data_IF_911980296515
#
_entry.id   IF_911980296515
#
_cell.length_a   1.000
_cell.length_b   1.000
_cell.length_c   1.000
_cell.angle_alpha   90.00
_cell.angle_beta   90.00
_cell.angle_gamma   90.00
#
_symmetry.space_group_name_H-M   'P 1'
#
loop_
_entity.id
_entity.type
_entity.pdbx_description
1 polymer ?
#
# COMPACT_ATOMS: atom_id res chain seq x y z
N UNK A 1 -5.72 48.45 -6.35
CA UNK A 1 -3.89 47.77 -6.07
C UNK A 1 -4.05 47.54 -4.76
N UNK A 2 -4.64 46.02 -4.76
CA UNK A 2 -5.01 44.74 -3.47
C UNK A 2 -3.80 43.37 -4.16
N UNK A 3 -2.55 43.53 -3.90
CA UNK A 3 -1.99 42.13 -4.51
C UNK A 3 -1.58 41.48 -3.20
N UNK A 4 -2.56 41.18 -2.42
CA UNK A 4 -2.17 39.96 -1.88
C UNK A 4 -3.08 39.23 -2.08
N UNK A 5 -2.36 38.02 -3.31
CA UNK A 5 -3.17 36.58 -3.03
C UNK A 5 -1.66 35.84 -2.13
N UNK A 6 -1.65 35.67 -1.44
CA UNK A 6 -0.33 35.24 -0.06
C UNK A 6 -1.38 33.90 0.37
N UNK A 7 -1.88 32.66 -0.14
CA UNK A 7 -2.09 32.08 0.68
C UNK A 7 -0.94 30.24 -0.16
N UNK A 8 0.03 30.96 1.13
CA UNK A 8 1.23 30.13 0.96
C UNK A 8 0.71 28.43 1.71
N UNK A 9 -0.38 27.96 0.86
CA UNK A 9 -0.74 26.26 0.78
C UNK A 9 -0.36 25.40 -0.06
N UNK A 10 0.27 25.77 -1.47
CA UNK A 10 0.79 25.06 -2.30
C UNK A 10 2.00 24.02 -2.26
N UNK A 11 2.97 25.16 -1.87
CA UNK A 11 4.33 24.62 -1.84
C UNK A 11 4.96 23.23 -1.25
N UNK A 12 4.10 23.15 0.15
CA UNK A 12 4.85 22.03 1.14
C UNK A 12 4.05 21.05 1.66
N UNK A 13 2.71 21.20 0.58
CA UNK A 13 2.21 19.68 0.18
C UNK A 13 2.67 19.22 -1.03
N UNK A 14 2.70 20.03 -2.06
CA UNK A 14 3.25 19.54 -3.15
C UNK A 14 4.53 18.48 -2.93
N UNK A 15 5.34 18.82 -1.86
CA UNK A 15 6.64 18.12 -1.79
C UNK A 15 6.80 17.10 -0.84
N UNK A 16 5.67 16.74 0.01
CA UNK A 16 4.85 15.33 0.69
C UNK A 16 4.33 14.73 -0.14
N UNK A 17 3.26 15.28 -1.40
CA UNK A 17 2.72 14.50 -2.48
C UNK A 17 3.58 14.09 -3.16
N UNK A 18 4.83 14.83 -3.31
CA UNK A 18 6.15 14.68 -4.53
C UNK A 18 6.86 13.32 -3.53
N UNK A 19 6.80 12.70 -2.73
CA UNK A 19 7.48 11.51 -1.81
C UNK A 19 6.76 10.47 -1.38
N UNK A 20 6.01 9.95 -1.55
CA UNK A 20 5.04 8.99 -1.05
C UNK A 20 3.99 9.49 0.05
N UNK A 21 3.64 10.64 0.62
CA UNK A 21 3.03 11.33 1.79
C UNK A 21 1.66 11.46 1.62
N UNK A 22 0.76 10.96 1.64
CA UNK A 22 -1.07 10.92 1.32
C UNK A 22 -0.97 11.58 2.81
N UNK A 23 -0.93 13.00 2.97
CA UNK A 23 -1.34 13.97 4.25
C UNK A 23 -2.69 14.30 4.06
N UNK A 24 -3.25 13.35 5.61
CA UNK A 24 -4.61 13.37 5.66
C UNK A 24 -4.58 14.30 7.07
N UNK A 25 -5.28 15.60 7.00
CA UNK A 25 -5.53 16.41 8.27
C UNK A 25 -6.36 15.59 9.50
N UNK A 26 -5.16 15.71 10.57
CA UNK A 26 -5.43 15.04 11.70
C UNK A 26 -5.33 13.21 11.78
N UNK A 27 -5.04 12.90 10.71
CA UNK A 27 -4.34 11.38 10.78
C UNK A 27 -2.64 11.04 10.34
N UNK A 28 -2.01 10.06 11.13
CA UNK A 28 -0.72 9.54 10.60
C UNK A 28 -0.53 8.70 9.62
N UNK A 29 -0.38 9.10 8.58
CA UNK A 29 -0.50 7.83 7.39
C UNK A 29 1.00 7.22 7.43
N UNK A 30 1.19 6.25 7.60
CA UNK A 30 2.47 5.84 7.42
C UNK A 30 2.85 4.44 6.27
N UNK A 31 3.63 4.56 5.48
CA UNK A 31 3.97 3.60 3.99
C UNK A 31 5.04 2.83 4.72
N UNK A 32 4.20 1.49 4.94
CA UNK A 32 5.03 0.73 5.63
C UNK A 32 5.53 -0.33 4.67
N UNK A 33 5.94 -0.26 3.36
CA UNK A 33 6.39 0.00 2.49
C UNK A 33 8.14 -0.29 2.38
N UNK A 34 8.07 1.60 3.15
CA UNK A 34 9.27 2.07 3.09
C UNK A 34 10.00 1.82 4.33
N UNK A 35 9.06 1.79 5.48
CA UNK A 35 9.54 0.99 6.43
C UNK A 35 10.15 -0.42 6.39
N UNK A 36 9.65 -1.01 5.55
CA UNK A 36 10.46 -2.73 5.31
C UNK A 36 11.52 -2.62 4.78
N UNK A 37 11.65 -1.92 3.25
CA UNK A 37 12.78 -1.44 2.87
C UNK A 37 13.98 -0.89 3.92
N UNK A 38 13.99 -0.26 4.61
CA UNK A 38 15.06 -0.07 5.08
C UNK A 38 15.31 -1.02 6.33
N UNK A 39 14.64 -1.40 6.82
CA UNK A 39 14.75 -2.67 7.59
C UNK A 39 14.91 -4.46 7.25
N UNK A 40 14.73 -4.23 6.29
CA UNK A 40 14.84 -5.66 5.61
C UNK A 40 16.02 -5.65 4.52
N UNK A 41 17.14 -6.66 4.50
CA UNK A 41 17.98 -6.35 3.21
C UNK A 41 17.24 -7.26 2.36
N UNK A 42 16.32 -7.52 1.36
CA UNK A 42 16.11 -8.45 0.14
C UNK A 42 16.81 -8.92 -0.96
N UNK A 43 17.24 -9.70 -1.95
CA UNK A 43 17.66 -10.15 -3.07
C UNK A 43 16.01 -9.76 -3.89
N UNK A 44 14.95 -9.80 -3.45
CA UNK A 44 13.89 -9.59 -4.20
C UNK A 44 12.78 -8.66 -3.50
N UNK A 45 12.06 -7.63 -3.71
CA UNK A 45 11.08 -6.69 -3.27
C UNK A 45 9.96 -7.36 -3.69
N UNK A 46 9.17 -8.71 -3.42
CA UNK A 46 8.01 -8.91 -3.86
C UNK A 46 6.87 -8.93 -2.54
N UNK A 47 6.16 -8.66 -2.19
CA UNK A 47 4.97 -9.01 -1.08
C UNK A 47 5.45 -9.88 -0.22
N UNK A 48 5.39 -10.82 -1.13
CA UNK A 48 5.38 -12.47 -0.77
C UNK A 48 6.50 -12.85 0.11
N UNK A 49 7.47 -12.17 -0.47
CA UNK A 49 8.98 -12.31 0.31
C UNK A 49 9.58 -11.31 1.31
N UNK A 50 8.58 -9.82 1.63
CA UNK A 50 8.88 -9.32 2.74
C UNK A 50 7.49 -9.86 3.78
N UNK A 51 6.56 -10.65 3.23
CA UNK A 51 6.04 -11.10 4.36
C UNK A 51 6.05 -12.38 4.94
N UNK A 52 6.83 -13.34 4.54
CA UNK A 52 7.37 -14.36 5.13
C UNK A 52 8.69 -13.92 5.83
N UNK A 53 9.44 -13.20 5.46
CA UNK A 53 10.38 -12.55 6.15
C UNK A 53 10.20 -11.75 7.58
N UNK A 54 8.96 -11.57 8.02
CA UNK A 54 8.77 -10.80 8.78
C UNK A 54 7.81 -11.72 9.72
N UNK A 55 6.76 -12.47 9.39
CA UNK A 55 5.93 -12.88 9.66
C UNK A 55 5.91 -14.90 10.19
N UNK A 56 7.38 -14.74 9.11
CA UNK A 56 7.35 -15.74 8.94
C UNK A 56 6.48 -17.17 8.57
N UNK A 57 5.58 -16.61 7.70
CA UNK A 57 4.06 -17.44 7.21
C UNK A 57 4.20 -16.93 5.33
N UNK A 58 3.57 -18.59 4.57
CA UNK A 58 3.65 -18.59 3.54
C UNK A 58 2.76 -18.12 3.30
N UNK A 59 2.32 -17.08 2.38
CA UNK A 59 1.20 -16.56 1.09
C UNK A 59 1.24 -17.26 0.19
N UNK A 60 -0.08 -18.04 -0.43
CA UNK A 60 -0.08 -18.34 -1.83
C UNK A 60 -0.04 -16.89 -2.62
N UNK A 61 0.54 -16.99 -4.19
CA UNK A 61 0.57 -16.02 -4.55
C UNK A 61 -0.59 -16.54 -5.47
N UNK A 62 -1.88 -15.63 -6.04
CA UNK A 62 -2.69 -15.63 -7.03
C UNK A 62 -2.95 -14.58 -8.08
N UNK A 63 -2.82 -15.56 -9.07
CA UNK A 63 -2.62 -14.64 -10.52
C UNK A 63 -4.08 -14.22 -10.49
N UNK A 64 -4.23 -12.71 -10.68
CA UNK A 64 -5.56 -11.92 -11.01
C UNK A 64 -6.39 -12.69 -12.23
N UNK A 65 -6.17 -13.39 -12.92
CA UNK A 65 -6.85 -14.49 -13.51
C UNK A 65 -7.88 -15.05 -13.08
N UNK A 66 -6.66 -15.63 -12.11
CA UNK A 66 -7.19 -17.09 -10.92
C UNK A 66 -8.34 -16.32 -10.05
N UNK A 67 -7.99 -14.93 -9.23
CA UNK A 67 -9.19 -14.25 -8.63
C UNK A 67 -10.25 -14.36 -9.20
N UNK A 68 -10.06 -13.47 -10.25
CA UNK A 68 -11.50 -13.56 -11.40
C UNK A 68 -12.15 -14.50 -11.85
N UNK A 69 -11.63 -15.44 -11.81
CA UNK A 69 -12.02 -17.38 -11.43
C UNK A 69 -12.70 -17.50 -10.55
N UNK A 70 -12.13 -17.46 -9.23
CA UNK A 70 -12.78 -17.99 -8.27
C UNK A 70 -13.94 -16.70 -7.88
N UNK A 71 -13.57 -15.80 -8.06
CA UNK A 71 -14.98 -14.46 -8.25
C UNK A 71 -15.98 -14.59 -8.52
N UNK A 72 -16.06 -15.22 -9.78
CA UNK A 72 -17.50 -15.98 -10.55
C UNK A 72 -17.83 -16.63 -10.20
N UNK A 73 -17.26 -17.71 -9.64
CA UNK A 73 -18.03 -19.02 -8.70
C UNK A 73 -17.95 -18.50 -7.43
N UNK A 74 -19.80 -18.74 -7.23
CA UNK A 74 -20.57 -18.25 -6.11
C UNK A 74 -20.26 -19.02 -4.81
N UNK A 75 -19.15 -20.07 -5.06
CA UNK A 75 -18.74 -20.63 -3.80
C UNK A 75 -17.37 -20.84 -3.55
N UNK A 76 -16.38 -19.90 -4.35
CA UNK A 76 -15.48 -19.89 -3.63
C UNK A 76 -15.05 -18.04 -3.80
N UNK A 77 -16.01 -17.17 -4.00
CA UNK A 77 -15.80 -15.64 -3.99
C UNK A 77 -15.25 -15.41 -2.61
N UNK A 78 -15.96 -16.12 -1.26
CA UNK A 78 -15.07 -15.82 -0.42
C UNK A 78 -13.61 -15.48 -0.17
N UNK A 79 -12.84 -16.88 -0.66
CA UNK A 79 -11.59 -16.81 -0.51
C UNK A 79 -10.60 -15.76 -1.58
N UNK A 80 -11.29 -15.03 -2.49
CA UNK A 80 -11.14 -13.87 -2.90
C UNK A 80 -11.17 -12.67 -1.52
N UNK A 81 -12.47 -12.54 -1.22
CA UNK A 81 -12.17 -11.65 0.12
C UNK A 81 -11.43 -12.12 1.38
N UNK A 82 -10.82 -13.34 1.25
CA UNK A 82 -9.66 -13.91 2.84
C UNK A 82 -8.73 -13.13 1.84
N UNK A 83 -8.55 -13.65 1.03
CA UNK A 83 -7.06 -13.00 0.42
C UNK A 83 -6.61 -11.67 0.83
N UNK A 84 -7.78 -10.49 0.02
CA UNK A 84 -7.68 -9.42 0.25
C UNK A 84 -7.81 -8.66 1.36
N UNK A 85 -8.62 -9.46 2.36
CA UNK A 85 -8.30 -9.26 4.04
C UNK A 85 -7.02 -9.08 4.70
N UNK A 86 -6.43 -10.23 4.36
CA UNK A 86 -4.89 -10.24 4.84
C UNK A 86 -3.63 -9.43 4.30
N UNK A 87 -4.30 -9.10 3.06
CA UNK A 87 -3.08 -8.59 2.01
C UNK A 87 -3.03 -7.30 2.53
#
# INVERSE_FOLDING_TARGET
MWFLEEDDVTGTTLENIEKFGIKITGRIVLNLWEVFRKEITLKMYSYENVHYHVLHERIPLYSPRDLNRLFDDKLNCWRVMEFYLIR
#
